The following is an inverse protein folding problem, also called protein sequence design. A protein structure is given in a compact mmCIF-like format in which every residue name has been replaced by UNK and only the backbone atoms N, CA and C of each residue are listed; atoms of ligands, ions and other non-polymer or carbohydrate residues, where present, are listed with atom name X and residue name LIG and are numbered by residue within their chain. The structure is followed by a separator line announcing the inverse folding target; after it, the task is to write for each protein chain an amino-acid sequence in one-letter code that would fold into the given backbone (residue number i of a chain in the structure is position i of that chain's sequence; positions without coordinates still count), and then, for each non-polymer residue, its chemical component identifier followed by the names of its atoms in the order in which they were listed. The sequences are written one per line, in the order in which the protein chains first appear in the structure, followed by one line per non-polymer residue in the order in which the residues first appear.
data_IF_008987030440
#
_entry.id   IF_008987030440
#
_cell.length_a   1.000
_cell.length_b   1.000
_cell.length_c   1.000
_cell.angle_alpha   90.00
_cell.angle_beta   90.00
_cell.angle_gamma   90.00
#
_symmetry.space_group_name_H-M   'P 1'
#
loop_
_entity.id
_entity.type
_entity.pdbx_description
1 polymer ?
#
# COMPACT_ATOMS: atom_id res chain seq x y z
N UNK A 1 16.42 -29.33 -12.20
CA UNK A 1 17.78 -29.31 -11.96
C UNK A 1 18.00 -29.41 -10.72
N UNK A 2 19.68 -30.23 -10.84
CA UNK A 2 20.02 -30.44 -9.57
C UNK A 2 20.67 -29.56 -8.72
N UNK A 3 20.48 -29.46 -7.00
CA UNK A 3 20.36 -28.38 -6.28
C UNK A 3 22.46 -27.92 -6.25
N UNK A 4 22.82 -28.62 -6.92
CA UNK A 4 24.63 -28.73 -7.42
C UNK A 4 25.43 -27.59 -8.51
N UNK A 5 24.17 -26.41 -9.30
CA UNK A 5 24.88 -25.80 -10.11
C UNK A 5 25.79 -25.15 -10.23
N UNK A 6 27.10 -24.70 -10.59
CA UNK A 6 27.76 -23.45 -9.85
C UNK A 6 27.20 -22.13 -9.95
N UNK A 7 26.52 -21.89 -10.92
CA UNK A 7 25.48 -20.56 -11.10
C UNK A 7 24.60 -20.49 -10.21
N UNK A 8 23.86 -21.68 -9.37
CA UNK A 8 22.98 -21.45 -7.98
C UNK A 8 23.98 -21.31 -6.76
N UNK A 9 25.35 -21.85 -6.48
CA UNK A 9 26.04 -21.61 -5.35
C UNK A 9 26.39 -19.90 -5.67
N UNK A 10 26.88 -19.34 -6.91
CA UNK A 10 27.20 -18.08 -6.72
C UNK A 10 26.14 -17.12 -6.43
N UNK A 11 24.93 -17.63 -6.66
CA UNK A 11 23.43 -16.59 -6.04
C UNK A 11 23.30 -16.84 -4.89
N UNK A 12 23.52 -18.18 -4.32
CA UNK A 12 23.59 -18.23 -3.02
C UNK A 12 24.56 -17.47 -1.83
N UNK A 13 25.69 -17.48 -2.98
CA UNK A 13 26.63 -16.89 -2.10
C UNK A 13 26.70 -15.09 -1.57
N UNK A 14 25.95 -14.60 -3.23
CA UNK A 14 25.61 -12.86 -3.11
C UNK A 14 24.44 -12.89 -2.11
N UNK A 15 23.60 -13.87 -1.71
CA UNK A 15 22.26 -13.27 -1.02
C UNK A 15 22.66 -13.52 0.42
N UNK A 16 24.20 -14.40 0.58
CA UNK A 16 24.76 -14.15 2.22
C UNK A 16 25.52 -12.79 2.60
N UNK A 17 26.37 -12.48 1.16
CA UNK A 17 26.83 -10.94 1.14
C UNK A 17 26.17 -10.38 1.47
N UNK A 18 25.04 -9.78 0.96
CA UNK A 18 23.59 -8.55 1.05
C UNK A 18 23.06 -8.74 2.35
N UNK A 19 22.41 -10.00 3.03
CA UNK A 19 22.36 -9.90 4.25
C UNK A 19 23.23 -9.50 5.30
N UNK A 20 24.38 -9.26 5.46
CA UNK A 20 25.91 -9.34 6.16
C UNK A 20 26.63 -10.41 6.59
N UNK A 21 25.64 -11.60 6.53
CA UNK A 21 26.23 -12.64 6.78
C UNK A 21 27.48 -13.09 6.66
N UNK A 22 28.22 -12.52 4.94
CA UNK A 22 29.63 -13.10 4.75
C UNK A 22 30.09 -11.29 4.89
N UNK A 23 31.19 -11.36 5.38
CA UNK A 23 32.05 -9.91 4.89
C UNK A 23 32.68 -10.12 3.37
N UNK A 24 33.34 -8.73 3.10
CA UNK A 24 33.71 -8.64 1.79
C UNK A 24 34.90 -9.38 1.52
N UNK A 25 35.84 -9.76 2.28
CA UNK A 25 37.22 -10.26 2.46
C UNK A 25 36.76 -12.02 2.12
N UNK A 26 35.66 -12.74 2.96
CA UNK A 26 35.06 -13.86 2.80
C UNK A 26 34.05 -14.29 1.47
N UNK A 27 33.83 -13.24 0.94
CA UNK A 27 32.65 -13.34 -0.09
C UNK A 27 34.05 -13.36 -1.18
N UNK A 28 34.56 -12.54 -1.30
CA UNK A 28 35.88 -12.74 -2.40
C UNK A 28 36.61 -13.96 -2.27
N UNK A 29 37.00 -14.41 -1.11
CA UNK A 29 37.78 -15.65 -1.31
C UNK A 29 36.66 -17.10 -1.44
N UNK A 30 35.56 -17.29 -1.12
CA UNK A 30 35.00 -17.83 -1.97
C UNK A 30 33.98 -17.80 -3.04
N UNK A 31 34.18 -17.13 -3.58
CA UNK A 31 33.54 -16.40 -5.07
C UNK A 31 34.68 -17.41 -5.67
N UNK A 32 36.35 -16.83 -5.60
CA UNK A 32 37.68 -17.36 -6.06
C UNK A 32 37.41 -18.72 -5.79
N UNK A 33 37.41 -19.35 -4.72
CA UNK A 33 36.90 -20.88 -4.96
C UNK A 33 36.27 -21.91 -6.26
N UNK A 34 34.89 -21.05 -5.81
CA UNK A 34 33.58 -21.20 -7.26
C UNK A 34 34.01 -21.24 -8.46
N UNK A 35 35.22 -20.25 -8.82
CA UNK A 35 35.56 -19.71 -10.07
C UNK A 35 36.58 -20.44 -10.49
N UNK A 36 37.60 -21.16 -9.58
CA UNK A 36 38.62 -22.08 -10.08
C UNK A 36 38.13 -23.36 -10.77
N UNK A 37 38.91 -23.18 -12.46
CA UNK A 37 38.69 -24.28 -13.31
C UNK A 37 39.10 -25.29 -12.36
N UNK A 38 38.93 -26.49 -11.94
CA UNK A 38 39.19 -28.08 -11.53
C UNK A 38 39.70 -28.77 -12.83
N UNK A 39 40.82 -28.83 -13.08
CA UNK A 39 41.05 -29.92 -14.18
C UNK A 39 40.82 -30.86 -13.49
N UNK A 40 40.24 -32.11 -14.11
CA UNK A 40 39.89 -33.59 -14.48
C UNK A 40 40.04 -34.66 -13.06
N UNK A 41 39.75 -35.80 -13.73
CA UNK A 41 39.85 -36.88 -13.09
C UNK A 41 39.31 -37.65 -12.14
N UNK A 42 38.04 -38.63 -12.38
CA UNK A 42 37.80 -40.13 -12.44
C UNK A 42 38.60 -41.01 -11.24
N UNK A 43 38.02 -41.84 -10.45
CA UNK A 43 38.19 -43.62 -10.21
C UNK A 43 37.18 -43.83 -10.19
N UNK A 44 37.75 -45.26 -10.77
CA UNK A 44 36.74 -46.67 -11.75
C UNK A 44 36.25 -47.57 -10.45
N UNK A 45 34.85 -48.15 -10.75
CA UNK A 45 35.08 -49.51 -10.97
C UNK A 45 34.46 -50.48 -9.54
N UNK A 46 33.23 -50.87 -9.52
CA UNK A 46 33.36 -52.77 -9.65
C UNK A 46 31.48 -52.72 -8.80
N UNK A 47 30.37 -53.20 -9.06
CA UNK A 47 30.48 -54.20 -10.03
C UNK A 47 29.76 -55.78 -9.63
N UNK A 48 28.60 -55.53 -9.43
CA UNK A 48 27.72 -57.09 -9.85
C UNK A 48 26.31 -57.47 -10.15
N UNK A 49 26.16 -58.84 -10.26
CA UNK A 49 24.25 -58.46 -11.62
C UNK A 49 23.79 -59.27 -10.47
N UNK A 50 22.28 -58.62 -11.17
CA UNK A 50 21.33 -59.71 -11.52
C UNK A 50 20.57 -61.48 -11.07
N UNK A 51 19.74 -61.04 -11.33
CA UNK A 51 17.83 -60.43 -11.62
C UNK A 51 17.18 -61.40 -10.96
N UNK A 52 15.68 -61.02 -10.80
CA UNK A 52 14.99 -61.83 -10.87
C UNK A 52 12.93 -61.11 -11.51
N UNK A 53 12.25 -62.02 -12.34
CA UNK A 53 11.05 -61.14 -12.47
C UNK A 53 9.89 -62.19 -12.19
N UNK A 54 8.70 -61.31 -12.07
CA UNK A 54 7.48 -61.86 -12.52
C UNK A 54 6.48 -60.88 -12.07
N UNK A 55 5.29 -60.98 -13.43
CA UNK A 55 4.27 -60.29 -13.16
C UNK A 55 3.26 -60.94 -12.40
N UNK A 56 2.02 -60.36 -12.06
CA UNK A 56 1.00 -60.35 -12.18
C UNK A 56 -0.09 -58.84 -12.36
N UNK A 57 -1.66 -58.86 -12.55
CA UNK A 57 -1.89 -57.97 -13.19
C UNK A 57 -3.21 -57.54 -12.42
N UNK A 58 -4.38 -56.98 -12.69
CA UNK A 58 -4.34 -55.87 -12.08
C UNK A 58 -5.90 -55.91 -11.69
N UNK A 59 -6.44 -54.80 -10.18
CA UNK A 59 -7.65 -54.61 -9.85
C UNK A 59 -7.80 -53.31 -9.61
N UNK A 60 -9.15 -52.90 -10.40
CA UNK A 60 -10.05 -52.21 -9.73
C UNK A 60 -10.10 -51.08 -8.40
N UNK A 61 -10.07 -49.64 -9.17
CA UNK A 61 -11.01 -48.98 -8.01
C UNK A 61 -10.54 -47.17 -7.61
N UNK A 62 -11.25 -46.56 -8.47
CA UNK A 62 -11.74 -45.02 -7.84
C UNK A 62 -11.27 -43.90 -7.76
N UNK A 63 -12.28 -42.86 -8.26
CA UNK A 63 -12.92 -41.53 -7.79
C UNK A 63 -11.86 -40.45 -8.64
N UNK A 64 -12.13 -40.16 -9.98
CA UNK A 64 -11.84 -38.88 -10.64
C UNK A 64 -12.15 -38.21 -9.65
N UNK A 65 -10.43 -37.31 -9.34
CA UNK A 65 -10.67 -36.11 -8.88
C UNK A 65 -10.51 -34.74 -10.02
N UNK A 66 -11.23 -33.88 -10.28
CA UNK A 66 -11.07 -32.90 -11.29
C UNK A 66 -9.50 -32.34 -10.84
N UNK A 67 -8.33 -32.38 -12.12
CA UNK A 67 -7.49 -31.42 -11.72
C UNK A 67 -7.99 -30.17 -12.08
N UNK A 68 -7.42 -29.12 -11.69
CA UNK A 68 -7.14 -27.47 -12.45
C UNK A 68 -5.86 -27.71 -12.21
N UNK A 69 -5.38 -26.84 -13.66
CA UNK A 69 -4.09 -26.64 -13.49
C UNK A 69 -3.36 -25.40 -13.25
N UNK A 70 -3.07 -25.21 -11.71
CA UNK A 70 -2.16 -24.12 -11.55
C UNK A 70 -1.49 -23.29 -12.89
N UNK A 71 -0.95 -22.67 -13.25
CA UNK A 71 -0.18 -21.89 -13.73
C UNK A 71 0.58 -21.19 -12.97
N UNK A 72 2.29 -21.85 -13.14
CA UNK A 72 3.05 -21.51 -12.47
C UNK A 72 3.44 -19.85 -13.44
N UNK A 73 3.24 -18.70 -11.98
CA UNK A 73 4.09 -17.57 -12.51
C UNK A 73 5.64 -17.38 -11.63
N UNK A 74 6.79 -17.23 -12.15
CA UNK A 74 7.92 -17.07 -11.46
C UNK A 74 8.10 -15.51 -10.39
N UNK A 75 8.53 -16.10 -9.40
CA UNK A 75 8.49 -15.48 -8.27
C UNK A 75 9.95 -14.31 -8.55
N UNK A 76 9.63 -13.44 -8.70
CA UNK A 76 10.58 -12.39 -8.03
C UNK A 76 10.36 -11.26 -6.92
N UNK A 77 11.08 -11.63 -5.95
CA UNK A 77 11.81 -10.69 -4.83
C UNK A 77 11.90 -9.56 -4.89
N UNK A 78 10.96 -8.04 -4.52
CA UNK A 78 11.66 -7.08 -4.56
C UNK A 78 10.99 -6.65 -2.95
N UNK A 79 12.36 -6.46 -2.45
CA UNK A 79 12.47 -6.07 -0.66
C UNK A 79 12.55 -4.66 -0.75
N UNK A 80 12.35 -3.40 -0.17
CA UNK A 80 12.06 -2.20 -0.11
C UNK A 80 11.85 -1.57 -0.84
N UNK A 81 10.85 -0.31 0.30
CA UNK A 81 11.53 0.33 0.75
C UNK A 81 9.73 1.26 2.09
N UNK A 82 10.15 0.88 3.07
CA UNK A 82 9.40 1.48 3.94
C UNK A 82 10.46 2.74 4.34
N UNK A 83 10.00 4.16 3.69
CA UNK A 83 10.20 5.43 3.61
C UNK A 83 9.44 5.35 4.81
N UNK A 84 10.31 6.10 6.16
CA UNK A 84 9.63 6.83 6.84
C UNK A 84 10.34 8.47 6.62
N UNK A 85 9.08 9.42 6.82
CA UNK A 85 10.04 10.58 6.61
C UNK A 85 9.95 11.01 8.25
N UNK A 86 11.43 11.54 8.48
CA UNK A 86 11.85 12.51 9.71
C UNK A 86 12.05 13.70 9.43
N UNK A 87 10.99 14.83 9.62
CA UNK A 87 11.47 15.76 9.50
C UNK A 87 12.29 16.57 10.72
N UNK A 88 13.49 16.63 10.76
CA UNK A 88 14.08 17.22 11.51
C UNK A 88 14.15 18.92 11.39
N UNK A 89 14.35 19.27 12.36
CA UNK A 89 14.40 20.66 13.12
C UNK A 89 15.59 21.16 13.95
N UNK A 90 16.20 21.66 13.04
CA UNK A 90 17.66 22.70 13.75
C UNK A 90 18.41 22.65 13.43
N UNK A 91 19.28 23.79 12.97
CA UNK A 91 19.34 25.34 13.18
C UNK A 91 20.16 26.13 12.61
N UNK A 92 20.00 26.83 11.51
CA UNK A 92 20.74 28.14 10.95
C UNK A 92 22.19 28.53 11.96
N UNK A 93 23.33 28.93 11.67
CA UNK A 93 23.73 30.03 10.90
C UNK A 93 24.73 29.81 9.98
N UNK A 94 24.45 30.92 8.92
CA UNK A 94 25.55 32.33 8.34
C UNK A 94 26.66 31.43 7.08
N UNK A 95 26.48 32.14 6.15
CA UNK A 95 27.95 32.38 5.40
C UNK A 95 27.46 32.40 3.56
N UNK A 96 26.68 33.51 3.16
CA UNK A 96 27.12 33.18 1.84
C UNK A 96 28.26 34.04 0.88
N UNK A 97 28.45 33.90 -0.13
CA UNK A 97 27.24 33.96 -1.53
C UNK A 97 27.61 33.78 -2.80
N UNK A 98 26.32 33.63 -3.54
CA UNK A 98 26.41 33.47 -5.01
C UNK A 98 27.23 32.82 -6.26
N UNK A 99 26.59 31.69 -7.33
CA UNK A 99 26.41 32.08 -8.67
C UNK A 99 25.02 31.64 -9.22
N UNK A 100 24.84 32.37 -9.80
CA UNK A 100 23.62 32.42 -10.68
C UNK A 100 23.42 31.48 -11.99
N UNK A 101 22.27 31.05 -12.27
CA UNK A 101 22.10 30.32 -13.53
C UNK A 101 20.23 30.33 -13.34
N UNK A 102 19.87 31.41 -14.00
CA UNK A 102 18.51 31.27 -14.56
C UNK A 102 18.13 30.68 -15.65
N UNK A 103 17.18 29.95 -16.30
CA UNK A 103 15.48 29.92 -15.94
C UNK A 103 14.77 29.40 -16.82
N UNK A 104 13.35 28.95 -16.01
CA UNK A 104 12.85 28.51 -16.87
C UNK A 104 11.38 28.25 -16.37
N UNK A 105 10.60 28.93 -15.89
CA UNK A 105 9.37 29.52 -16.29
C UNK A 105 8.23 29.46 -15.98
N UNK A 106 7.38 28.92 -15.38
CA UNK A 106 5.80 28.21 -15.34
C UNK A 106 5.25 29.08 -14.26
N UNK A 107 4.56 30.09 -14.60
CA UNK A 107 3.81 30.49 -13.17
C UNK A 107 3.45 30.08 -12.19
N UNK A 108 3.67 30.34 -11.35
CA UNK A 108 3.89 30.46 -9.49
C UNK A 108 2.77 31.57 -9.37
N UNK A 109 1.76 31.40 -9.69
CA UNK A 109 0.69 32.58 -9.35
C UNK A 109 0.57 32.55 -7.40
N UNK A 110 1.58 33.43 -7.21
CA UNK A 110 1.70 33.43 -5.50
C UNK A 110 0.71 33.79 -5.01
N UNK A 111 0.13 33.04 -3.95
CA UNK A 111 -1.39 33.47 -3.54
C UNK A 111 -0.89 34.07 -2.40
N UNK A 112 -1.76 35.15 -1.56
CA UNK A 112 -1.49 36.13 -0.75
C UNK A 112 -2.57 35.22 0.22
N UNK A 113 -1.66 35.72 1.33
CA UNK A 113 -1.75 35.05 2.83
C UNK A 113 -3.00 36.09 3.23
N UNK A 114 -3.97 35.77 3.19
CA UNK A 114 -5.38 36.24 3.75
C UNK A 114 -6.62 36.83 3.38
N UNK A 115 -6.61 35.53 2.34
CA UNK A 115 -7.84 35.24 1.75
C UNK A 115 -8.74 34.25 2.21
N UNK A 116 -9.26 34.96 3.62
CA UNK A 116 -10.49 34.83 4.11
C UNK A 116 -11.04 33.54 2.93
N UNK A 117 -11.26 32.15 3.45
CA UNK A 117 -12.36 31.06 2.23
C UNK A 117 -13.81 31.93 3.15
N UNK A 118 -14.49 31.87 1.87
CA UNK A 118 -16.03 32.70 2.21
C UNK A 118 -16.65 31.56 2.91
N UNK A 119 -17.30 31.61 4.10
CA UNK A 119 -17.55 30.80 4.74
C UNK A 119 -18.91 30.65 3.53
N UNK A 120 -19.04 29.19 3.56
CA UNK A 120 -20.35 28.45 2.28
C UNK A 120 -21.96 28.90 2.93
N UNK A 121 -22.23 29.64 1.83
CA UNK A 121 -23.04 30.09 2.05
C UNK A 121 -24.19 29.05 1.93
N UNK A 122 -25.33 29.49 2.59
CA UNK A 122 -26.41 28.76 3.64
C UNK A 122 -27.53 27.71 2.28
N UNK A 123 -27.18 28.50 0.91
CA UNK A 123 -27.90 27.57 -0.14
C UNK A 123 -26.76 27.91 -1.29
N UNK A 124 -25.54 26.53 -1.13
CA UNK A 124 -24.95 26.33 -2.29
C UNK A 124 -25.88 25.50 -3.51
N UNK A 125 -26.23 26.42 -4.46
CA UNK A 125 -27.27 26.17 -5.61
C UNK A 125 -26.67 24.75 -5.99
N UNK A 126 -25.09 24.12 -6.54
CA UNK A 126 -24.64 23.21 -6.51
C UNK A 126 -24.78 21.93 -5.58
N UNK A 127 -24.91 22.27 -4.42
CA UNK A 127 -25.16 21.22 -3.23
C UNK A 127 -26.93 20.27 -3.34
N UNK A 128 -27.32 21.45 -4.04
CA UNK A 128 -29.06 20.93 -4.24
C UNK A 128 -29.08 19.91 -4.78
N UNK A 129 -28.18 19.93 -6.37
CA UNK A 129 -28.23 18.91 -7.68
C UNK A 129 -28.12 17.82 -7.64
N UNK A 130 -28.09 16.72 -7.99
CA UNK A 130 -27.91 15.54 -8.28
C UNK A 130 -26.77 14.97 -7.68
N UNK A 131 -25.82 13.94 -6.93
CA UNK A 131 -24.80 13.65 -7.02
C UNK A 131 -24.20 13.44 -7.89
N UNK A 132 -24.47 12.91 -9.11
CA UNK A 132 -23.62 12.76 -10.33
C UNK A 132 -23.59 14.00 -10.91
N UNK A 133 -24.11 15.00 -10.87
CA UNK A 133 -23.97 16.50 -11.51
C UNK A 133 -23.11 17.22 -10.95
N UNK A 134 -23.37 17.16 -9.55
CA UNK A 134 -22.02 17.37 -8.83
C UNK A 134 -20.83 17.49 -8.90
N UNK A 135 -20.88 15.68 -9.21
CA UNK A 135 -19.21 14.90 -9.84
C UNK A 135 -18.73 15.80 -10.84
N UNK A 136 -20.50 15.72 -12.23
CA UNK A 136 -19.43 16.16 -13.14
C UNK A 136 -18.89 17.79 -13.52
N UNK A 137 -19.46 18.65 -12.50
CA UNK A 137 -19.17 19.67 -12.64
C UNK A 137 -17.44 19.93 -11.65
N UNK A 138 -17.26 18.89 -10.61
CA UNK A 138 -16.24 18.73 -9.98
C UNK A 138 -14.95 18.42 -11.10
N UNK A 139 -14.91 17.47 -11.73
CA UNK A 139 -14.50 16.67 -12.88
C UNK A 139 -14.12 17.92 -13.55
N UNK A 140 -14.81 18.68 -14.26
CA UNK A 140 -14.63 19.41 -15.31
C UNK A 140 -13.86 20.76 -14.51
N UNK A 141 -13.87 21.10 -13.39
CA UNK A 141 -12.81 21.62 -12.49
C UNK A 141 -11.23 21.68 -12.28
N UNK A 142 -11.77 20.24 -12.28
CA UNK A 142 -10.39 19.65 -11.85
C UNK A 142 -9.10 19.13 -13.23
N UNK A 143 -10.27 18.64 -14.31
CA UNK A 143 -9.72 18.23 -15.44
C UNK A 143 -9.87 18.98 -16.31
N UNK A 144 -10.80 19.78 -16.73
CA UNK A 144 -11.18 20.62 -17.66
C UNK A 144 -11.90 19.30 -18.70
N UNK A 145 -11.93 19.27 -20.44
CA UNK A 145 -12.36 18.77 -20.68
C UNK A 145 -11.05 17.76 -21.09
N UNK A 146 -10.10 17.33 -20.94
CA UNK A 146 -9.21 16.24 -21.43
C UNK A 146 -9.25 15.17 -20.54
N UNK A 147 -8.00 14.23 -20.67
CA UNK A 147 -7.57 13.47 -20.09
C UNK A 147 -7.68 13.50 -18.17
N UNK A 148 -8.24 12.18 -17.95
CA UNK A 148 -8.29 12.52 -16.45
C UNK A 148 -7.34 11.52 -15.62
N UNK A 149 -5.57 11.79 -16.50
CA UNK A 149 -4.75 11.55 -15.50
C UNK A 149 -3.60 12.79 -15.25
N UNK A 150 -3.58 12.47 -13.94
CA UNK A 150 -2.24 12.92 -13.20
C UNK A 150 -1.06 12.41 -13.29
N UNK A 151 -0.27 12.86 -14.31
CA UNK A 151 1.71 12.44 -13.71
C UNK A 151 1.99 13.07 -11.81
N UNK A 152 2.35 12.27 -11.02
CA UNK A 152 2.67 12.59 -9.75
C UNK A 152 3.60 12.41 -9.68
N UNK A 153 5.00 12.08 -10.12
CA UNK A 153 6.44 11.45 -10.48
C UNK A 153 6.41 11.42 -11.48
N UNK A 154 7.89 11.29 -12.23
CA UNK A 154 8.02 10.61 -13.34
C UNK A 154 7.31 8.84 -13.97
N UNK A 155 7.46 8.16 -12.54
CA UNK A 155 7.19 7.24 -12.90
C UNK A 155 5.89 6.60 -12.13
N UNK A 156 4.52 7.45 -11.75
CA UNK A 156 3.66 7.47 -11.22
C UNK A 156 2.76 8.10 -11.69
N UNK A 157 1.45 7.79 -12.33
CA UNK A 157 0.74 8.68 -13.40
C UNK A 157 -0.51 7.74 -13.18
N UNK A 158 -1.28 8.71 -12.87
CA UNK A 158 -2.88 7.66 -12.60
C UNK A 158 -4.37 8.82 -13.27
N UNK A 159 -5.16 7.46 -14.03
CA UNK A 159 -6.18 8.05 -14.39
C UNK A 159 -7.55 7.78 -13.40
N UNK A 160 -8.07 8.52 -13.28
CA UNK A 160 -9.28 9.11 -12.54
C UNK A 160 -10.66 8.66 -13.31
N UNK A 161 -11.49 8.24 -12.86
CA UNK A 161 -12.85 7.39 -13.24
C UNK A 161 -13.94 8.24 -12.55
N UNK A 162 -13.78 7.57 -11.29
CA UNK A 162 -14.97 7.83 -10.45
C UNK A 162 -15.02 8.72 -9.10
N UNK A 163 -15.62 9.45 -8.88
CA UNK A 163 -15.71 10.20 -7.52
C UNK A 163 -17.12 10.30 -6.77
N UNK A 164 -16.61 10.97 -5.74
CA UNK A 164 -17.93 11.58 -4.77
C UNK A 164 -17.64 12.97 -4.44
N UNK A 165 -18.37 14.02 -5.13
CA UNK A 165 -18.37 15.11 -4.05
C UNK A 165 -18.61 15.43 -2.47
N UNK A 166 -17.65 15.52 -1.55
CA UNK A 166 -18.07 15.65 0.15
C UNK A 166 -18.05 16.82 0.48
N UNK A 167 -19.40 17.35 0.99
CA UNK A 167 -19.60 18.91 1.55
C UNK A 167 -18.64 18.98 3.26
N UNK A 168 -17.88 19.76 3.46
CA UNK A 168 -17.41 19.41 4.19
C UNK A 168 -17.41 21.25 4.76
N UNK A 169 -17.15 21.66 6.20
CA UNK A 169 -16.93 23.63 6.54
C UNK A 169 -16.50 24.10 5.99
N UNK A 170 -14.93 23.43 5.61
CA UNK A 170 -14.52 24.43 4.71
C UNK A 170 -14.43 24.68 2.97
N UNK A 171 -15.43 23.76 2.62
CA UNK A 171 -15.81 23.62 1.23
C UNK A 171 -16.27 22.40 0.62
N UNK A 172 -16.45 22.02 -0.96
CA UNK A 172 -16.71 21.02 -1.43
C UNK A 172 -15.12 20.33 -1.17
N UNK A 173 -14.83 18.87 -1.17
CA UNK A 173 -13.89 18.07 -1.74
C UNK A 173 -14.31 17.19 -2.53
N UNK A 174 -13.70 17.39 -3.90
CA UNK A 174 -14.29 15.96 -4.60
C UNK A 174 -12.92 14.68 -4.59
N UNK A 175 -13.31 13.74 -3.96
CA UNK A 175 -12.46 12.36 -3.86
C UNK A 175 -12.67 11.46 -5.31
N UNK A 176 -11.56 11.33 -5.87
CA UNK A 176 -11.67 10.38 -7.27
C UNK A 176 -10.62 9.17 -6.99
N UNK A 177 -11.43 8.26 -7.71
CA UNK A 177 -10.45 6.48 -7.82
C UNK A 177 -9.60 6.80 -9.01
N UNK A 178 -8.20 6.36 -8.39
CA UNK A 178 -7.10 6.99 -9.15
C UNK A 178 -6.82 5.25 -9.81
N UNK A 179 -6.50 4.77 -11.34
CA UNK A 179 -5.78 3.97 -11.49
C UNK A 179 -4.45 3.70 -11.84
N UNK A 180 -3.25 3.19 -11.28
CA UNK A 180 -1.84 3.18 -11.39
C UNK A 180 -1.61 2.21 -13.06
N UNK A 181 -0.90 2.80 -13.32
CA UNK A 181 -0.79 1.51 -14.75
C UNK A 181 -0.14 0.19 -13.85
N UNK A 182 -0.33 -1.00 -14.78
CA UNK A 182 -0.25 -2.15 -13.96
C UNK A 182 1.52 -2.75 -14.01
N UNK A 183 2.24 -1.86 -14.60
CA UNK A 183 3.49 -2.73 -15.34
C UNK A 183 3.76 -1.41 -15.78
N UNK A 184 5.24 -1.23 -15.28
CA UNK A 184 5.58 -1.76 -14.06
C UNK A 184 4.34 -1.54 -12.46
N UNK A 185 4.22 -2.48 -11.90
CA UNK A 185 3.24 -2.71 -10.83
C UNK A 185 3.38 -0.86 -10.05
N UNK A 186 2.31 -0.42 -10.23
CA UNK A 186 2.10 0.83 -9.11
C UNK A 186 0.77 0.14 -8.13
N UNK A 187 0.67 1.60 -7.33
CA UNK A 187 0.07 1.75 -6.34
C UNK A 187 -1.18 2.11 -6.97
N UNK A 188 -2.97 1.66 -6.88
CA UNK A 188 -3.58 2.95 -6.93
C UNK A 188 -3.84 3.97 -6.12
N UNK A 189 -5.08 4.48 -5.89
CA UNK A 189 -4.83 5.94 -5.41
C UNK A 189 -6.58 6.29 -4.96
N UNK A 190 -6.35 7.13 -4.19
CA UNK A 190 -7.60 7.98 -4.34
C UNK A 190 -7.36 9.93 -4.22
N UNK A 191 -7.32 9.89 -4.88
CA UNK A 191 -7.02 11.62 -5.29
C UNK A 191 -7.90 12.59 -4.92
N UNK A 192 -7.55 13.91 -4.12
CA UNK A 192 -8.51 14.69 -3.07
C UNK A 192 -7.98 15.31 -3.13
N UNK A 193 -9.01 16.37 -3.94
CA UNK A 193 -9.14 17.71 -4.64
C UNK A 193 -9.82 18.99 -3.86
N UNK A 194 -9.66 19.56 -3.51
CA UNK A 194 -10.48 20.65 -2.65
C UNK A 194 -11.02 21.92 -3.13
N UNK A 195 -12.15 22.04 -3.74
CA UNK A 195 -12.75 22.87 -4.62
C UNK A 195 -13.73 24.43 -4.01
N UNK A 196 -13.30 25.60 -4.39
CA UNK A 196 -14.71 26.47 -4.26
C UNK A 196 -15.82 26.42 -5.11
N UNK A 197 -16.56 27.26 -4.57
CA UNK A 197 -17.49 27.59 -5.09
C UNK A 197 -17.80 28.49 -6.01
N UNK A 198 -17.75 29.29 -7.02
CA UNK A 198 -18.14 30.25 -8.18
C UNK A 198 -19.32 30.41 -8.47
N UNK A 199 -19.32 32.08 -8.39
CA UNK A 199 -20.61 31.99 -9.35
C UNK A 199 -21.31 31.81 -10.53
N UNK A 200 -22.30 31.31 -10.97
CA UNK A 200 -22.88 30.51 -12.20
C UNK A 200 -22.53 29.07 -12.22
N UNK A 201 -23.12 28.09 -10.80
CA UNK A 201 -22.89 26.87 -10.69
C UNK A 201 -21.49 25.88 -11.09
N UNK A 202 -20.64 27.04 -10.80
CA UNK A 202 -18.85 26.77 -11.46
C UNK A 202 -17.89 26.01 -10.04
N UNK A 203 -17.63 25.07 -9.85
CA UNK A 203 -15.95 25.16 -9.10
C UNK A 203 -14.94 25.61 -9.57
N UNK A 204 -13.92 25.87 -8.79
CA UNK A 204 -12.38 25.73 -9.17
C UNK A 204 -11.97 25.13 -7.88
N UNK A 205 -10.63 24.67 -8.88
CA UNK A 205 -9.81 23.47 -7.72
C UNK A 205 -9.09 25.13 -6.90
N UNK A 206 -9.08 24.35 -5.56
CA UNK A 206 -8.39 25.61 -4.61
C UNK A 206 -6.86 25.04 -4.11
N UNK A 207 -6.97 23.51 -4.13
CA UNK A 207 -5.89 22.61 -3.73
C UNK A 207 -6.08 21.06 -4.16
N UNK A 208 -4.74 20.62 -4.29
CA UNK A 208 -4.85 18.89 -5.10
C UNK A 208 -3.96 18.40 -4.41
N UNK A 209 -4.18 16.72 -3.88
CA UNK A 209 -3.53 15.90 -3.41
C UNK A 209 -4.12 14.48 -4.32
N UNK A 210 -2.96 14.54 -5.50
CA UNK A 210 -3.41 13.55 -6.19
C UNK A 210 -3.31 11.93 -5.84
N UNK A 211 -2.49 11.65 -4.79
CA UNK A 211 -1.84 10.68 -4.18
C UNK A 211 -2.40 10.40 -2.88
N UNK A 212 -3.19 11.11 -2.22
CA UNK A 212 -3.45 11.22 -1.07
C UNK A 212 -3.45 10.07 -0.14
N UNK A 213 -3.66 9.21 -1.14
CA UNK A 213 -4.15 7.42 -0.03
C UNK A 213 -3.78 6.36 -0.92
N UNK A 214 -3.14 5.42 -0.22
CA UNK A 214 -2.61 4.51 -1.26
C UNK A 214 -3.68 3.59 -1.69
N UNK A 215 -3.45 3.18 -2.25
CA UNK A 215 -4.47 1.93 -3.00
C UNK A 215 -3.51 0.71 -3.11
N UNK A 216 -4.09 -0.57 -3.78
CA UNK A 216 -3.34 -1.96 -3.73
C UNK A 216 -2.53 -2.33 -5.43
N UNK A 217 -1.47 -2.82 -4.98
CA UNK A 217 -0.86 -3.45 -5.67
C UNK A 217 -0.72 -3.88 -7.27
N UNK A 218 -1.58 -3.58 -7.36
CA UNK A 218 -2.31 -3.94 -9.21
C UNK A 218 -2.51 -2.73 -9.78
N UNK A 219 -2.35 -1.75 -9.28
CA UNK A 219 -2.84 -0.14 -9.66
C UNK A 219 -4.40 -0.14 -9.64
N UNK A 220 -5.00 -0.82 -8.76
CA UNK A 220 -6.80 -0.34 -8.51
C UNK A 220 -6.84 0.38 -7.02
N UNK A 221 -7.55 0.97 -7.08
CA UNK A 221 -7.64 2.40 -6.04
C UNK A 221 -8.51 1.43 -5.25
N UNK A 222 -8.20 2.01 -3.86
CA UNK A 222 -8.40 0.73 -2.68
C UNK A 222 -10.04 1.03 -2.30
N UNK A 223 -10.30 0.14 -1.51
CA UNK A 223 -11.76 0.03 -1.31
C UNK A 223 -11.90 1.22 -0.26
N UNK A 224 -12.85 1.98 -0.33
CA UNK A 224 -12.70 3.19 0.50
C UNK A 224 -14.54 3.27 1.29
N UNK A 225 -14.49 4.45 2.01
CA UNK A 225 -16.09 4.68 2.36
C UNK A 225 -15.68 5.98 3.08
N UNK A 226 -16.78 6.95 3.16
CA UNK A 226 -16.89 7.71 4.57
C UNK A 226 -17.12 7.76 5.47
N UNK A 227 -16.89 8.10 6.80
CA UNK A 227 -17.13 8.06 7.98
C UNK A 227 -16.91 9.60 8.60
N UNK A 228 -18.45 9.76 9.18
CA UNK A 228 -18.54 11.31 10.27
C UNK A 228 -18.45 10.82 11.19
N UNK A 229 -18.66 9.73 11.98
CA UNK A 229 -18.05 8.47 13.38
C UNK A 229 -17.36 9.12 14.17
N UNK A 230 -15.97 8.90 13.59
CA UNK A 230 -14.44 9.01 13.90
C UNK A 230 -14.21 9.77 14.52
N UNK A 231 -14.39 11.20 13.77
CA UNK A 231 -13.54 12.35 14.44
C UNK A 231 -14.44 13.72 14.00
N UNK A 232 -14.03 15.09 14.41
CA UNK A 232 -14.97 15.85 14.22
C UNK A 232 -15.42 16.34 12.34
N UNK A 233 -14.30 16.26 11.66
CA UNK A 233 -13.80 16.21 10.33
C UNK A 233 -14.32 15.13 9.84
N UNK A 234 -15.05 14.77 7.89
CA UNK A 234 -15.17 13.66 7.08
C UNK A 234 -13.79 13.30 7.33
N UNK A 235 -13.75 11.72 8.09
CA UNK A 235 -12.57 10.74 7.68
C UNK A 235 -12.78 9.68 6.18
N UNK A 236 -11.75 9.52 5.93
CA UNK A 236 -11.78 8.35 4.53
C UNK A 236 -10.98 7.05 5.37
N UNK A 237 -12.06 6.07 5.62
CA UNK A 237 -11.50 4.82 5.87
C UNK A 237 -11.04 3.84 4.45
N UNK A 238 -10.04 3.50 4.13
CA UNK A 238 -9.75 3.18 3.22
C UNK A 238 -9.23 1.72 3.54
N UNK A 239 -9.25 0.94 2.78
CA UNK A 239 -8.68 -0.47 2.76
C UNK A 239 -7.55 -1.10 1.34
N UNK A 240 -6.73 -1.27 1.64
CA UNK A 240 -5.48 -1.61 0.60
C UNK A 240 -5.12 -2.92 1.14
N UNK A 241 -4.42 -3.39 0.03
CA UNK A 241 -4.25 -5.04 0.56
C UNK A 241 -3.71 -5.98 -0.83
N UNK A 242 -3.17 -6.90 -0.70
CA UNK A 242 -3.42 -7.71 -1.01
C UNK A 242 -2.77 -9.52 -1.27
N UNK A 243 -2.82 -10.22 -1.94
CA UNK A 243 -2.48 -12.05 -1.80
C UNK A 243 -1.02 -12.01 -2.15
N UNK A 244 0.09 -12.69 -1.48
CA UNK A 244 1.31 -13.03 -1.52
C UNK A 244 1.31 -14.41 -1.15
N UNK A 245 2.07 -15.07 -1.63
CA UNK A 245 2.51 -16.62 -1.77
C UNK A 245 1.51 -17.43 -0.85
N UNK A 246 -0.14 -17.06 -1.27
CA UNK A 246 -0.95 -17.77 -0.14
C UNK A 246 -1.62 -16.91 1.08
N UNK A 247 -0.49 -15.48 1.43
CA UNK A 247 -1.08 -15.16 2.53
C UNK A 247 -1.98 -13.59 2.04
N UNK A 248 -2.80 -13.53 2.84
CA UNK A 248 -3.74 -12.36 2.33
C UNK A 248 -3.63 -11.33 3.52
N UNK A 249 -3.22 -9.90 2.85
CA UNK A 249 -2.48 -9.26 3.81
C UNK A 249 -4.10 -7.75 3.50
N UNK A 250 -4.68 -7.33 4.33
CA UNK A 250 -5.46 -5.88 4.00
C UNK A 250 -4.49 -5.15 5.25
N UNK A 251 -4.29 -3.64 5.08
CA UNK A 251 -4.55 -2.68 5.82
C UNK A 251 -5.55 -1.60 6.09
N UNK A 252 -5.98 -1.08 7.00
CA UNK A 252 -7.09 0.19 7.00
C UNK A 252 -6.52 1.27 7.00
N UNK A 253 -6.78 2.16 6.55
CA UNK A 253 -5.93 3.78 6.74
C UNK A 253 -7.25 4.46 7.17
N UNK A 254 -7.36 5.54 8.06
CA UNK A 254 -8.39 6.58 8.76
C UNK A 254 -7.61 7.68 8.19
N UNK A 255 -8.10 8.57 6.87
CA UNK A 255 -7.49 10.12 6.69
C UNK A 255 -8.72 10.80 6.74
N UNK A 256 -7.84 12.24 7.97
CA UNK A 256 -9.24 13.32 7.87
C UNK A 256 -8.76 14.42 7.12
N UNK A 257 -9.88 14.76 6.30
CA UNK A 257 -10.32 15.81 5.72
C UNK A 257 -10.14 17.52 6.51
N UNK A 258 -9.27 17.57 6.14
CA UNK A 258 -9.17 19.06 7.20
C UNK A 258 -8.88 20.62 6.56
N UNK A 259 -8.90 21.67 7.12
CA UNK A 259 -8.69 22.66 6.04
C UNK A 259 -7.09 22.83 5.35
N UNK A 260 -6.09 22.30 5.99
CA UNK A 260 -5.27 22.23 5.92
C UNK A 260 -4.44 20.79 4.39
N UNK A 261 -5.89 20.19 4.69
CA UNK A 261 -5.51 19.30 3.44
C UNK A 261 -5.90 17.42 4.36
N UNK A 262 -5.39 16.62 3.38
CA UNK A 262 -5.65 15.16 4.26
C UNK A 262 -4.58 14.98 5.26
N UNK A 263 -5.34 14.57 6.36
CA UNK A 263 -4.16 13.90 7.08
C UNK A 263 -4.48 12.03 7.50
N UNK A 264 -3.50 11.28 7.46
CA UNK A 264 -3.33 10.08 8.15
C UNK A 264 -3.66 10.51 9.44
N UNK A 265 -4.52 9.75 10.32
CA UNK A 265 -4.70 9.71 11.37
C UNK A 265 -4.27 7.81 11.84
N UNK A 266 -4.33 7.19 11.18
CA UNK A 266 -3.78 6.19 11.56
C UNK A 266 -4.07 5.23 10.71
N UNK A 267 -3.10 4.26 10.50
CA UNK A 267 -2.77 3.13 10.14
C UNK A 267 -2.87 1.50 10.84
N UNK A 268 -3.61 0.60 10.46
CA UNK A 268 -3.19 -0.65 10.97
C UNK A 268 -3.71 -1.63 10.15
N UNK A 269 -3.17 -2.86 10.39
CA UNK A 269 -3.43 -4.47 9.79
C UNK A 269 -5.16 -4.85 9.58
N UNK A 270 -6.03 -4.83 9.07
CA UNK A 270 -6.98 -5.15 9.16
C UNK A 270 -7.65 -6.55 8.67
N UNK A 271 -6.99 -7.60 8.02
CA UNK A 271 -7.35 -8.47 7.62
C UNK A 271 -6.04 -9.34 7.50
N UNK A 272 -5.96 -10.55 7.91
CA UNK A 272 -4.80 -11.31 7.89
C UNK A 272 -5.36 -12.93 7.86
N UNK A 273 -4.93 -13.76 6.39
CA UNK A 273 -5.15 -14.96 5.99
C UNK A 273 -4.38 -15.98 5.07
N UNK A 274 -4.01 -17.18 6.41
CA UNK A 274 -2.71 -17.84 5.56
C UNK A 274 -3.29 -19.32 5.74
N UNK A 275 -4.54 -19.25 5.22
CA UNK A 275 -5.03 -20.75 4.69
C UNK A 275 -4.60 -21.03 3.45
N UNK A 276 -4.31 -20.34 2.83
CA UNK A 276 -3.15 -20.51 1.26
C UNK A 276 -1.87 -20.72 1.39
N UNK A 277 -1.50 -21.31 2.58
CA UNK A 277 0.29 -21.05 3.00
C UNK A 277 0.40 -22.17 3.57
N UNK A 278 -0.70 -21.90 4.45
CA UNK A 278 -0.26 -23.41 5.61
C UNK A 278 -1.39 -24.15 5.65
N UNK A 279 -1.26 -25.43 5.93
CA UNK A 279 -2.66 -26.50 5.83
C UNK A 279 -3.26 -26.60 6.99
N UNK A 280 -2.35 -26.28 8.05
CA UNK A 280 -2.57 -27.32 9.81
C UNK A 280 -2.31 -25.61 10.66
N UNK A 281 -3.03 -25.22 11.43
CA UNK A 281 -2.90 -24.21 12.07
C UNK A 281 -2.93 -22.85 11.51
N UNK A 282 -3.50 -22.97 10.27
CA UNK A 282 -3.61 -21.17 9.60
C UNK A 282 -4.06 -20.30 10.14
N UNK A 283 -3.90 -19.39 10.36
CA UNK A 283 -4.74 -17.88 11.21
C UNK A 283 -5.43 -17.27 9.85
N UNK A 284 -6.84 -16.89 10.44
CA UNK A 284 -7.92 -15.99 9.49
C UNK A 284 -8.25 -15.49 10.91
N UNK A 285 -7.84 -13.70 10.31
CA UNK A 285 -8.38 -12.49 11.26
C UNK A 285 -9.15 -11.43 10.51
N UNK A 286 -9.95 -11.01 10.57
CA UNK A 286 -10.95 -9.79 10.11
C UNK A 286 -11.46 -8.77 11.24
N UNK A 287 -10.77 -7.29 10.86
CA UNK A 287 -10.90 -6.72 12.04
C UNK A 287 -11.81 -5.40 11.32
N UNK A 288 -12.57 -5.14 12.56
CA UNK A 288 -13.90 -4.19 12.29
C UNK A 288 -13.52 -3.06 13.82
N UNK A 289 -13.65 -1.82 13.23
CA UNK A 289 -13.94 -0.73 13.68
C UNK A 289 -15.10 -0.86 14.36
N UNK A 290 -14.78 -0.95 16.16
CA UNK A 290 -16.40 -0.72 17.09
C UNK A 290 -16.00 0.22 17.96
N UNK A 291 -17.33 0.51 19.18
CA UNK A 291 -16.84 1.43 19.72
C UNK A 291 -16.56 2.86 19.88
N UNK A 292 -16.94 3.43 18.64
CA UNK A 292 -16.11 4.23 18.81
C UNK A 292 -16.77 5.78 19.56
N UNK A 293 -15.89 6.06 19.93
CA UNK A 293 -16.22 7.68 20.82
C UNK A 293 -15.25 8.62 19.85
N UNK A 294 -16.33 9.42 19.18
CA UNK A 294 -16.01 10.40 18.21
C UNK A 294 -14.94 11.31 19.00
N UNK A 295 -13.70 11.74 18.02
CA UNK A 295 -12.30 12.28 18.59
C UNK A 295 -11.58 12.03 19.92
N UNK A 296 -11.90 10.91 20.36
CA UNK A 296 -11.48 10.06 21.37
C UNK A 296 -10.75 8.92 21.36
N UNK A 297 -11.58 8.16 20.40
CA UNK A 297 -11.28 6.61 20.82
C UNK A 297 -12.18 5.50 20.14
N UNK A 298 -10.96 4.39 19.43
CA UNK A 298 -12.05 3.28 18.89
C UNK A 298 -11.66 1.96 19.11
N UNK A 299 -12.05 1.03 19.21
CA UNK A 299 -11.42 -0.17 19.13
C UNK A 299 -11.19 -1.02 17.56
N UNK A 300 -10.58 -1.55 17.35
CA UNK A 300 -10.51 -2.83 16.11
C UNK A 300 -10.37 -4.43 16.89
N UNK A 301 -12.00 -4.73 16.97
CA UNK A 301 -11.71 -6.17 17.01
C UNK A 301 -12.21 -6.91 15.42
N UNK A 302 -11.17 -8.14 16.23
CA UNK A 302 -10.59 -9.05 15.41
C UNK A 302 -11.22 -10.14 15.75
N UNK A 303 -11.68 -10.95 14.47
CA UNK A 303 -12.74 -12.20 14.58
C UNK A 303 -11.95 -13.67 13.53
N UNK A 304 -12.63 -14.31 13.35
CA UNK A 304 -11.69 -15.19 12.75
C UNK A 304 -11.11 -16.85 13.88
N UNK A 305 -9.96 -17.31 13.44
CA UNK A 305 -9.40 -18.23 14.16
C UNK A 305 -9.05 -18.15 15.92
N UNK A 306 -8.87 -16.67 16.09
CA UNK A 306 -9.08 -16.16 17.61
C UNK A 306 -9.95 -14.85 17.56
N UNK A 307 -10.78 -13.99 18.85
CA UNK A 307 -10.93 -12.79 18.92
C UNK A 307 -9.84 -12.35 19.80
N UNK A 308 -9.41 -11.21 18.70
CA UNK A 308 -8.70 -9.86 19.59
C UNK A 308 -9.31 -8.73 19.54
N UNK A 309 -9.24 -8.14 21.05
CA UNK A 309 -9.24 -5.76 20.25
C UNK A 309 -8.11 -5.43 20.52
N UNK A 310 -7.95 -4.31 19.80
CA UNK A 310 -7.17 -3.42 20.13
C UNK A 310 -7.99 -2.26 20.25
N UNK A 311 -7.45 -1.22 21.33
CA UNK A 311 -7.92 0.00 21.62
C UNK A 311 -6.75 0.90 20.66
N UNK A 312 -7.35 1.70 20.33
CA UNK A 312 -6.59 2.83 19.65
C UNK A 312 -7.76 4.45 20.57
N UNK A 313 -6.59 5.48 20.98
CA UNK A 313 -6.85 6.58 21.19
C UNK A 313 -5.92 7.47 20.65
N UNK A 314 -6.65 8.87 20.78
CA UNK A 314 -6.22 10.25 20.15
C UNK A 314 -5.37 10.47 20.76
N UNK A 315 -3.97 10.72 20.19
CA UNK A 315 -2.94 11.86 20.74
C UNK A 315 -2.31 12.71 20.10
N UNK A 316 -3.02 13.64 20.15
CA UNK A 316 -2.35 15.27 19.40
C UNK A 316 -3.61 15.18 18.07
N UNK A 317 -2.86 14.81 17.27
CA UNK A 317 -3.31 14.52 15.56
C UNK A 317 -3.53 13.40 15.11
N UNK A 318 -3.17 12.43 15.71
CA UNK A 318 -3.87 11.19 15.29
C UNK A 318 -4.00 10.10 16.44
N UNK A 319 -4.08 8.53 16.00
CA UNK A 319 -4.71 8.04 16.52
C UNK A 319 -3.64 6.80 17.04
N UNK A 320 -3.56 6.58 18.39
CA UNK A 320 -2.19 5.58 18.55
C UNK A 320 -2.32 4.11 19.18
N UNK A 321 -2.37 3.15 19.08
CA UNK A 321 -2.43 1.35 19.57
C UNK A 321 -2.35 1.81 21.15
N UNK A 322 -3.26 1.77 22.22
CA UNK A 322 -2.84 2.38 23.72
C UNK A 322 -2.45 0.78 24.33
N UNK A 323 -0.94 0.63 24.74
CA UNK A 323 -0.26 -1.03 25.40
C UNK A 323 -1.60 -1.57 26.25
N UNK A 324 -1.94 -2.73 25.87
CA UNK A 324 -2.56 -3.92 26.83
C UNK A 324 -2.03 -3.44 28.39
N UNK A 325 -3.36 -3.35 29.50
CA UNK A 325 -2.94 -3.87 30.52
C UNK A 325 -2.72 -4.90 30.79
N UNK A 326 -1.13 -5.02 30.98
CA UNK A 326 -0.64 -6.55 31.19
C UNK A 326 0.33 -6.66 30.58
N UNK A 327 1.60 -6.80 31.26
CA UNK A 327 2.50 -7.26 30.66
C UNK A 327 3.22 -8.77 30.01
N UNK A 328 2.42 -9.02 29.58
CA UNK A 328 2.54 -10.32 28.76
C UNK A 328 2.58 -10.30 27.41
N UNK A 329 4.02 -10.68 26.38
CA UNK A 329 4.03 -10.77 25.33
C UNK A 329 3.03 -10.72 24.40
N UNK A 330 3.10 -9.94 23.64
CA UNK A 330 2.02 -10.04 22.08
C UNK A 330 1.21 -10.77 21.55
N UNK A 331 1.18 -11.44 22.25
CA UNK A 331 -0.24 -12.55 21.93
C UNK A 331 -1.64 -12.36 21.56
N UNK A 332 -1.39 -10.89 21.53
CA UNK A 332 -2.67 -10.12 21.20
C UNK A 332 -2.58 -9.37 20.15
N UNK A 333 -0.98 -9.22 19.50
CA UNK A 333 -0.99 -8.44 17.91
C UNK A 333 -1.37 -9.61 17.17
N UNK A 334 -1.95 -9.05 16.00
CA UNK A 334 -2.37 -10.08 14.57
C UNK A 334 -0.77 -10.17 13.99
N UNK A 335 -0.45 -11.26 13.25
CA UNK A 335 1.09 -11.09 12.23
C UNK A 335 0.34 -9.79 11.52
N UNK A 336 1.98 -9.59 11.68
CA UNK A 336 2.21 -8.16 10.76
C UNK A 336 2.18 -8.89 9.84
N UNK A 337 1.74 -8.42 8.67
CA UNK A 337 2.23 -8.46 7.15
C UNK A 337 3.89 -7.37 7.22
#
# INVERSE_FOLDING_TARGET
MTADDPLSRLERLAKLHESGALNDVEFERERALLLRPGDDQIVHANGNEIPTASASNPEAGSKRKRRWPWLLVPAGILAGLGGWALADRSGDPSGAPQVARAASSESNRQWSPGSVLPKASDRSAIRSLPQQRQVDLAFDAVFGLGEREIRVTEDAAYSYAKGVVVWTEFGPVLIVEGSGEPYPPALGTLGIFYLRELPGMKFEEARRWPDAVTGSIMGNPPQWRIRNDISDHAVIESTGGGVWQGYACDSKTLTELTQDGPRSLVSFDSHYDSSGAIEEGYQSLDGTIVNVVRNRSFDVRFTGTRTITQHFERKGAAYVRAPHAGKVMDNNAIPTC
#
